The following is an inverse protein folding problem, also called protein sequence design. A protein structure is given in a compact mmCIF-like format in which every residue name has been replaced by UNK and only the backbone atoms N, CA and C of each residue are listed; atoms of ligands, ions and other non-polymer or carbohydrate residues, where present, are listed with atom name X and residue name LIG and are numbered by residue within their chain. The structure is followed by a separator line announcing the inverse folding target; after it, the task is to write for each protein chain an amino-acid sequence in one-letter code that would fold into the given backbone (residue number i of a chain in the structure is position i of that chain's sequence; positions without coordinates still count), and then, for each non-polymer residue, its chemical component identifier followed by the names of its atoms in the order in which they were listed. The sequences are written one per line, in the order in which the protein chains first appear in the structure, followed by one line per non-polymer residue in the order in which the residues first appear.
data_IF_963858608796
#
_entry.id   IF_963858608796
#
_cell.length_a   1.000
_cell.length_b   1.000
_cell.length_c   1.000
_cell.angle_alpha   90.00
_cell.angle_beta   90.00
_cell.angle_gamma   90.00
#
_symmetry.space_group_name_H-M   'P 1'
#
loop_
_entity.id
_entity.type
_entity.pdbx_description
1 polymer ?
#
# COMPACT_ATOMS: atom_id res chain seq x y z
N UNK A 1 0.83 28.90 -2.11
CA UNK A 1 0.50 28.23 -1.81
C UNK A 1 0.95 27.14 -2.64
N UNK A 2 2.00 26.18 -3.23
CA UNK A 2 1.81 25.05 -4.33
C UNK A 2 1.45 23.63 -3.39
N UNK A 3 -0.21 23.71 -3.93
CA UNK A 3 -0.59 21.91 -3.57
C UNK A 3 0.02 21.00 -4.70
N UNK A 4 1.11 20.82 -3.95
CA UNK A 4 1.88 19.53 -4.63
C UNK A 4 0.64 18.68 -3.99
N UNK A 5 0.18 17.98 -5.52
CA UNK A 5 -0.86 17.07 -4.89
C UNK A 5 -0.09 15.65 -4.69
N UNK A 6 0.57 15.16 -3.48
CA UNK A 6 0.97 13.75 -3.26
C UNK A 6 0.31 13.00 -3.84
N UNK A 7 0.15 11.82 -4.85
CA UNK A 7 -0.60 10.89 -5.08
C UNK A 7 -0.87 9.95 -4.26
N UNK A 8 -1.93 9.43 -4.03
CA UNK A 8 -2.79 8.90 -2.63
C UNK A 8 -3.01 7.60 -3.37
N UNK A 9 -2.41 6.07 -2.95
CA UNK A 9 -3.43 4.97 -2.81
C UNK A 9 -3.68 4.29 -2.14
N UNK A 10 -5.06 3.50 -2.52
CA UNK A 10 -5.10 2.60 -1.31
C UNK A 10 -5.56 1.47 -2.05
N UNK A 11 -4.31 -0.23 -1.66
CA UNK A 11 -3.84 -0.95 -1.75
C UNK A 11 -5.28 -2.18 -0.90
N UNK A 12 -5.72 -2.73 -1.11
CA UNK A 12 -6.28 -4.09 -0.92
C UNK A 12 -5.24 -5.36 -0.72
N UNK A 13 -5.64 -6.34 -0.06
CA UNK A 13 -5.27 -7.48 -0.45
C UNK A 13 -3.13 -7.61 -0.19
N UNK A 14 -3.13 -6.11 0.35
CA UNK A 14 -1.82 -5.82 -0.07
C UNK A 14 -0.75 -6.68 1.45
N UNK A 15 -1.35 -8.02 2.32
CA UNK A 15 -0.23 -8.51 2.86
C UNK A 15 0.44 -9.98 2.27
N UNK A 16 0.37 -9.78 0.97
CA UNK A 16 1.29 -10.81 -0.04
C UNK A 16 0.81 -10.76 -1.99
N UNK A 17 1.30 -11.57 -2.13
CA UNK A 17 0.99 -11.83 -4.27
C UNK A 17 1.13 -10.30 -4.37
N UNK A 18 0.66 -10.51 -5.03
CA UNK A 18 0.63 -9.32 -6.23
C UNK A 18 -0.01 -7.74 -5.39
N UNK A 19 -0.39 -7.81 -4.53
CA UNK A 19 -1.29 -6.58 -3.52
C UNK A 19 -0.03 -6.12 -3.02
N UNK A 20 0.67 -7.06 -2.41
CA UNK A 20 2.22 -6.22 -2.03
C UNK A 20 3.07 -5.67 -2.94
N UNK A 21 2.97 -6.38 -3.94
CA UNK A 21 4.24 -5.72 -4.99
C UNK A 21 3.72 -4.41 -5.43
N UNK A 22 2.20 -4.48 -5.54
CA UNK A 22 1.33 -3.08 -5.85
C UNK A 22 2.19 -2.03 -5.09
N UNK A 23 1.62 -2.10 -3.69
CA UNK A 23 2.13 -1.31 -3.02
C UNK A 23 3.13 -0.97 -2.28
N UNK A 24 4.13 -1.78 -2.59
CA UNK A 24 5.88 -1.45 -2.71
C UNK A 24 6.18 -0.77 -3.79
N UNK A 25 5.28 -0.74 -4.94
CA UNK A 25 5.99 0.10 -6.32
C UNK A 25 5.83 1.35 -6.30
N UNK A 26 4.12 1.72 -5.68
CA UNK A 26 3.40 2.94 -5.50
C UNK A 26 4.18 3.74 -4.57
N UNK A 27 4.78 3.10 -3.45
CA UNK A 27 5.50 3.49 -2.66
C UNK A 27 7.09 4.28 -2.81
N UNK A 28 8.00 2.93 -3.47
CA UNK A 28 8.79 3.43 -4.37
C UNK A 28 8.54 4.61 -5.41
N UNK A 29 7.28 5.03 -5.99
CA UNK A 29 7.19 6.33 -7.13
C UNK A 29 6.65 7.40 -6.26
N UNK A 30 6.78 7.35 -5.14
CA UNK A 30 7.05 8.78 -4.18
C UNK A 30 5.59 8.83 -3.38
N UNK A 31 4.52 8.10 -3.63
CA UNK A 31 2.90 7.72 -3.82
C UNK A 31 2.79 7.89 -1.90
N UNK A 32 1.58 8.27 -1.28
CA UNK A 32 1.28 7.95 -0.21
C UNK A 32 0.48 6.86 -0.20
N UNK A 33 1.13 5.43 0.45
CA UNK A 33 0.22 4.03 0.42
C UNK A 33 -0.92 3.91 1.48
N UNK A 34 -2.00 3.79 1.15
CA UNK A 34 -2.83 3.12 2.30
C UNK A 34 -2.71 1.23 2.34
N UNK A 35 -2.70 0.86 3.20
CA UNK A 35 -2.68 -0.68 2.40
C UNK A 35 -3.65 -1.36 3.67
N UNK A 36 -4.57 -2.50 3.45
CA UNK A 36 -5.51 -3.13 3.97
C UNK A 36 -5.20 -4.57 3.44
N UNK A 37 -5.62 -5.54 4.64
CA UNK A 37 -5.61 -6.88 4.16
C UNK A 37 -5.95 -8.06 5.65
N UNK A 38 -5.72 -9.02 5.42
CA UNK A 38 -6.67 -9.91 6.18
C UNK A 38 -5.27 -9.95 7.22
N UNK A 39 -4.96 -10.10 8.63
CA UNK A 39 -4.15 -10.27 9.90
C UNK A 39 -3.78 -12.02 9.49
N UNK A 40 -2.83 -12.36 9.45
CA UNK A 40 -2.08 -13.92 9.60
C UNK A 40 -3.06 -14.05 10.68
N UNK A 41 -3.57 -15.08 10.80
CA UNK A 41 -3.55 -16.39 11.96
C UNK A 41 -2.73 -16.30 12.49
N UNK A 42 -2.36 -15.81 14.11
CA UNK A 42 -1.81 -16.05 15.10
C UNK A 42 -1.47 -17.49 15.13
N UNK A 43 -0.07 -18.40 14.64
CA UNK A 43 -0.16 -19.26 15.00
C UNK A 43 0.52 -19.39 16.28
N UNK A 44 -0.27 -20.41 17.13
CA UNK A 44 -0.11 -20.76 18.65
C UNK A 44 1.02 -21.85 18.42
#
# INVERSE_FOLDING_TARGET
MNTELTQVAVVTGASRGVGKGIALALGAAGMTVFVSGRAPEQAG
#
